data_IF_194570247541
#
_entry.id   IF_194570247541
#
_cell.length_a   1.000
_cell.length_b   1.000
_cell.length_c   1.000
_cell.angle_alpha   90.00
_cell.angle_beta   90.00
_cell.angle_gamma   90.00
#
_symmetry.space_group_name_H-M   'P 1'
#
loop_
_entity.id
_entity.type
_entity.pdbx_description
1 polymer ?
#
# COMPACT_ATOMS: atom_id res chain seq x y z
N UNK A 1 -18.81 -0.78 2.91
CA UNK A 1 -18.17 0.86 3.37
C UNK A 1 -17.74 1.13 4.11
N UNK A 2 -16.15 1.49 3.84
CA UNK A 2 -15.16 1.10 4.21
C UNK A 2 -14.68 2.68 4.84
N UNK A 3 -14.24 3.04 6.05
CA UNK A 3 -13.71 4.19 6.97
C UNK A 3 -12.81 4.37 7.73
N UNK A 4 -11.54 5.04 7.68
CA UNK A 4 -10.63 5.26 8.54
C UNK A 4 -11.40 5.61 10.03
N UNK A 5 -10.80 4.73 10.81
CA UNK A 5 -11.37 5.76 12.51
C UNK A 5 -9.88 6.04 13.19
N UNK A 6 -8.71 5.63 12.82
CA UNK A 6 -7.39 5.79 13.07
C UNK A 6 -6.56 6.03 11.94
N UNK A 7 -5.87 7.10 11.86
CA UNK A 7 -5.66 7.37 10.31
C UNK A 7 -3.89 6.67 11.13
N UNK A 8 -3.02 6.53 9.64
CA UNK A 8 -1.65 6.63 10.02
C UNK A 8 -0.96 7.95 10.38
N UNK A 9 0.22 7.61 11.43
CA UNK A 9 0.57 8.70 11.79
C UNK A 9 1.91 9.41 11.09
N UNK A 10 1.98 8.38 9.76
CA UNK A 10 2.56 9.03 8.62
C UNK A 10 2.60 8.27 7.61
N UNK A 11 2.51 8.37 6.57
CA UNK A 11 2.33 8.02 5.17
C UNK A 11 3.69 7.27 4.39
N UNK A 12 4.87 7.61 5.13
CA UNK A 12 6.11 7.60 4.41
C UNK A 12 6.34 6.42 4.51
N UNK A 13 6.85 5.98 3.58
CA UNK A 13 7.20 3.91 3.77
C UNK A 13 9.09 4.06 3.89
N UNK A 14 9.46 4.89 3.84
CA UNK A 14 10.86 5.07 4.15
C UNK A 14 11.05 6.50 5.01
N UNK A 15 12.13 5.83 6.06
CA UNK A 15 12.51 7.22 6.69
C UNK A 15 13.21 7.92 6.26
N UNK A 16 13.75 9.51 6.69
CA UNK A 16 14.29 10.65 6.40
C UNK A 16 15.75 10.15 5.80
N UNK A 17 16.40 9.50 6.63
CA UNK A 17 17.66 8.65 6.51
C UNK A 17 17.88 7.73 5.21
N UNK A 18 16.59 7.02 5.56
CA UNK A 18 16.43 5.87 3.97
C UNK A 18 16.34 6.77 3.04
N UNK A 19 15.67 7.68 2.70
CA UNK A 19 15.51 8.75 1.31
C UNK A 19 16.54 9.64 1.39
N UNK A 20 17.19 9.72 2.14
CA UNK A 20 18.77 10.62 1.74
C UNK A 20 19.74 9.64 1.00
N UNK A 21 20.04 8.38 1.67
CA UNK A 21 20.59 7.41 1.12
C UNK A 21 20.31 6.47 0.16
N UNK A 22 18.93 6.64 -0.70
CA UNK A 22 18.54 6.55 -1.88
C UNK A 22 18.41 6.61 -2.73
N UNK A 23 19.43 8.61 -2.92
CA UNK A 23 19.39 9.49 -3.62
C UNK A 23 21.21 9.49 -3.37
N UNK A 24 21.87 8.82 -2.58
CA UNK A 24 23.23 8.64 -2.59
C UNK A 24 23.70 9.45 -1.46
N UNK A 25 23.23 10.39 -0.47
CA UNK A 25 23.29 10.96 0.23
C UNK A 25 23.97 10.64 1.44
N UNK A 26 24.78 11.19 2.24
CA UNK A 26 25.01 10.33 3.74
C UNK A 26 23.37 10.45 4.52
N UNK A 27 23.32 9.68 5.66
CA UNK A 27 22.33 9.46 6.29
C UNK A 27 21.59 10.51 6.75
N UNK A 28 22.26 11.53 7.88
CA UNK A 28 22.81 12.92 7.93
C UNK A 28 22.66 13.66 7.36
N UNK A 29 22.69 13.70 5.87
CA UNK A 29 23.24 14.72 5.07
C UNK A 29 21.32 15.43 4.86
N UNK A 30 20.79 16.25 5.97
CA UNK A 30 19.46 16.81 5.88
C UNK A 30 19.26 18.27 4.88
N UNK A 31 20.49 18.15 3.70
CA UNK A 31 20.63 19.40 2.66
C UNK A 31 19.41 19.39 1.64
N UNK A 32 18.66 18.42 1.34
CA UNK A 32 17.57 18.18 0.59
C UNK A 32 16.51 17.63 1.02
N UNK A 33 16.67 17.34 2.46
CA UNK A 33 15.18 17.07 3.10
C UNK A 33 13.66 17.48 2.76
N UNK A 34 13.83 18.75 2.24
CA UNK A 34 12.59 19.50 1.68
C UNK A 34 12.24 19.45 0.42
N UNK A 35 12.86 18.67 -0.73
CA UNK A 35 12.87 17.99 -1.69
C UNK A 35 12.45 16.65 -1.51
N UNK A 36 12.88 16.16 -0.78
CA UNK A 36 12.75 14.43 -0.58
C UNK A 36 11.74 13.88 0.04
N UNK A 37 11.31 14.88 0.84
CA UNK A 37 10.06 14.22 1.85
C UNK A 37 8.68 14.22 0.49
N UNK A 38 8.23 15.31 0.08
CA UNK A 38 7.22 15.16 -0.96
C UNK A 38 7.43 14.17 -1.86
N UNK A 39 8.54 13.61 -2.27
CA UNK A 39 8.77 13.28 -3.25
C UNK A 39 8.63 11.51 -2.94
N UNK A 40 8.48 11.33 -1.21
CA UNK A 40 8.52 10.27 -0.45
C UNK A 40 7.15 9.92 -0.70
N UNK A 41 6.45 10.77 -0.26
CA UNK A 41 4.74 10.66 -0.04
C UNK A 41 4.67 10.31 -1.44
N UNK A 42 4.68 11.64 -2.48
CA UNK A 42 4.36 11.18 -3.67
C UNK A 42 4.59 9.52 -4.34
N UNK A 43 5.86 8.74 -3.73
CA UNK A 43 6.15 7.48 -4.35
C UNK A 43 5.08 6.45 -3.34
N UNK A 44 5.06 7.22 -2.04
CA UNK A 44 4.27 6.22 -1.20
C UNK A 44 2.83 6.08 -1.38
N UNK A 45 1.88 7.04 -2.05
CA UNK A 45 0.77 7.10 -2.59
C UNK A 45 0.72 6.32 -4.23
N UNK A 46 1.34 6.59 -4.87
CA UNK A 46 1.93 5.80 -6.01
C UNK A 46 1.79 4.04 -6.09
N UNK A 47 2.88 3.80 -4.90
CA UNK A 47 2.81 2.04 -4.79
C UNK A 47 1.36 1.78 -3.85
N UNK A 48 1.07 3.06 -2.96
CA UNK A 48 -0.68 2.09 -2.92
C UNK A 48 -1.52 2.05 -4.03
N UNK A 49 -1.40 2.76 -5.39
CA UNK A 49 -2.31 2.70 -5.77
C UNK A 49 -1.68 1.48 -6.66
N UNK A 50 -0.39 1.16 -7.16
CA UNK A 50 0.04 -0.07 -8.11
C UNK A 50 -0.20 -1.38 -7.32
N UNK A 51 -0.21 -1.52 -6.06
CA UNK A 51 -0.99 -2.37 -5.05
C UNK A 51 -2.46 -2.57 -4.96
N UNK A 52 -2.87 -1.70 -5.77
CA UNK A 52 -5.01 -1.36 -5.40
C UNK A 52 -5.09 -1.45 -4.05
N UNK A 53 -4.69 -0.80 -3.29
CA UNK A 53 -4.94 -0.52 -1.74
C UNK A 53 -6.64 0.14 -1.91
N UNK A 54 -7.60 -0.28 -1.32
CA UNK A 54 -8.78 -0.27 -1.40
C UNK A 54 -8.79 1.38 -0.71
N UNK A 55 -9.74 2.08 -1.14
CA UNK A 55 -9.74 3.82 -0.65
C UNK A 55 -10.75 3.90 0.26
N UNK A 56 -11.09 4.54 1.32
CA UNK A 56 -11.71 4.75 2.08
C UNK A 56 -11.90 6.45 2.47
N UNK A 57 -13.10 6.43 1.45
CA UNK A 57 -13.61 7.77 1.00
C UNK A 57 -12.85 8.55 0.76
N UNK A 58 -12.76 9.69 1.41
CA UNK A 58 -11.96 11.06 0.95
C UNK A 58 -10.26 10.55 1.66
N UNK A 59 -10.01 9.63 2.14
CA UNK A 59 -8.78 9.05 3.26
C UNK A 59 -7.80 8.49 2.22
N UNK A 60 -6.79 9.50 1.89
CA UNK A 60 -5.76 8.71 0.89
C UNK A 60 -5.52 6.67 1.26
N UNK A 61 -5.07 5.92 -0.21
CA UNK A 61 -4.74 5.00 0.58
C UNK A 61 -3.63 4.77 1.41
N UNK A 62 -3.25 3.75 1.96
CA UNK A 62 -1.95 3.51 2.58
C UNK A 62 -1.31 2.12 2.74
N UNK A 63 -0.28 1.92 2.49
CA UNK A 63 0.47 1.02 3.32
C UNK A 63 1.06 0.77 5.02
N UNK A 64 0.78 1.76 5.22
CA UNK A 64 1.27 2.42 6.54
C UNK A 64 0.15 1.46 7.38
N UNK A 65 0.27 1.05 8.34
CA UNK A 65 -0.51 1.28 9.53
C UNK A 65 -1.60 1.69 10.16
N UNK A 66 -3.51 1.72 10.04
CA UNK A 66 -4.30 1.99 10.27
C UNK A 66 -5.21 1.29 11.03
N UNK A 67 -6.39 1.89 11.42
CA UNK A 67 -7.48 1.40 12.17
C UNK A 67 -9.03 1.58 11.58
N UNK A 68 -9.09 0.74 11.12
CA UNK A 68 -10.48 0.85 10.19
C UNK A 68 -11.73 0.37 10.59
N UNK A 69 -13.45 0.97 9.86
CA UNK A 69 -13.93 0.35 10.07
C UNK A 69 -14.68 -0.16 9.29
N UNK A 70 -15.26 -1.28 8.75
CA UNK A 70 -15.68 -1.97 7.42
C UNK A 70 -16.97 -2.33 7.41
N UNK A 71 -18.03 -1.77 7.13
CA UNK A 71 -19.21 -2.40 7.01
C UNK A 71 -19.96 -2.86 5.77
N UNK A 72 -20.41 -4.12 5.50
CA UNK A 72 -20.64 -5.03 4.73
C UNK A 72 -21.84 -5.49 4.81
N UNK A 73 -22.64 -5.17 3.74
CA UNK A 73 -23.86 -5.46 3.84
C UNK A 73 -24.35 -6.79 3.20
N UNK A 74 -24.52 -8.07 3.76
CA UNK A 74 -24.28 -9.44 3.17
C UNK A 74 -25.11 -9.96 3.36
N UNK A 75 -25.68 -11.02 2.23
CA UNK A 75 -26.09 -11.89 1.88
C UNK A 75 -25.36 -13.18 2.62
N UNK A 76 -26.02 -14.32 3.17
CA UNK A 76 -25.66 -15.43 3.17
C UNK A 76 -24.55 -15.65 2.87
N UNK A 77 -23.25 -15.96 3.01
CA UNK A 77 -21.81 -16.49 2.27
C UNK A 77 -20.87 -16.95 3.67
N UNK A 78 -19.90 -17.61 2.92
CA UNK A 78 -18.87 -18.55 3.52
C UNK A 78 -17.46 -17.56 4.11
N UNK A 79 -17.68 -16.58 3.53
CA UNK A 79 -16.16 -15.73 4.46
C UNK A 79 -16.80 -13.93 3.28
N UNK A 80 -15.97 -13.49 4.34
CA UNK A 80 -16.00 -11.67 3.97
C UNK A 80 -14.52 -11.32 4.00
N UNK A 81 -14.30 -11.11 2.43
CA UNK A 81 -13.23 -10.39 2.47
C UNK A 81 -12.81 -8.73 2.43
N UNK A 82 -12.13 -8.44 3.29
CA UNK A 82 -11.99 -7.08 4.05
C UNK A 82 -11.12 -6.55 2.97
N UNK A 83 -11.32 -5.22 2.95
CA UNK A 83 -11.14 -3.80 1.95
C UNK A 83 -9.22 -3.81 2.11
N UNK A 84 -8.76 -3.81 3.41
CA UNK A 84 -7.59 -3.33 3.60
C UNK A 84 -6.38 -4.55 4.06
N UNK A 85 -5.44 -4.19 3.27
CA UNK A 85 -4.69 -5.87 3.41
C UNK A 85 -2.95 -5.11 3.69
N UNK A 86 -2.12 -5.84 4.70
CA UNK A 86 -2.33 -7.07 5.84
C UNK A 86 -3.68 -6.79 6.55
N UNK A 87 -4.06 -7.63 7.22
CA UNK A 87 -5.11 -7.47 8.50
C UNK A 87 -3.98 -8.53 9.49
N UNK A 88 -3.61 -7.03 10.72
CA UNK A 88 -3.30 -7.14 12.06
C UNK A 88 -3.55 -8.13 12.72
N UNK A 89 -5.26 -7.40 13.01
CA UNK A 89 -5.80 -7.64 14.35
C UNK A 89 -7.35 -7.18 14.03
N UNK A 90 -8.25 -8.07 13.97
CA UNK A 90 -9.96 -7.54 14.68
C UNK A 90 -9.78 -6.95 15.29
N UNK A 91 -10.16 -5.89 15.79
CA UNK A 91 -10.67 -5.45 17.26
C UNK A 91 -11.89 -5.96 17.83
N UNK A 92 -12.84 -5.63 16.43
CA UNK A 92 -14.54 -5.99 17.03
C UNK A 92 -15.04 -6.71 15.61
N UNK A 93 -16.14 -7.53 15.80
CA UNK A 93 -17.28 -8.19 14.53
C UNK A 93 -18.45 -7.89 15.82
N UNK A 94 -19.53 -7.13 14.25
CA UNK A 94 -20.51 -7.04 15.24
C UNK A 94 -21.48 -7.50 13.87
N UNK A 95 -22.40 -8.34 14.18
CA UNK A 95 -23.23 -8.96 13.43
C UNK A 95 -24.72 -8.88 13.67
N UNK A 96 -25.06 -8.12 12.69
CA UNK A 96 -26.68 -7.37 12.90
C UNK A 96 -27.16 -7.27 13.80
N UNK A 97 -25.80 -6.71 14.93
CA UNK A 97 -26.17 -5.44 15.96
C UNK A 97 -25.57 -6.21 17.17
N UNK A 98 -25.44 -7.69 16.82
CA UNK A 98 -25.03 -8.27 17.88
C UNK A 98 -23.26 -8.56 17.82
N UNK A 99 -22.43 -8.05 18.80
CA UNK A 99 -20.79 -8.57 19.17
C UNK A 99 -20.89 -10.16 19.00
N UNK A 100 -19.76 -10.26 18.41
CA UNK A 100 -19.46 -11.88 18.07
C UNK A 100 -18.33 -11.65 19.50
N UNK A 101 -17.91 -12.87 19.69
CA UNK A 101 -17.09 -12.86 20.52
C UNK A 101 -15.69 -13.83 19.72
N UNK A 102 -14.58 -13.15 20.09
CA UNK A 102 -13.46 -13.54 19.50
C UNK A 102 -13.53 -14.95 18.85
N UNK A 103 -13.94 -15.87 19.34
CA UNK A 103 -14.04 -17.42 18.97
C UNK A 103 -15.09 -18.08 18.35
N UNK A 104 -15.38 -16.82 17.83
CA UNK A 104 -16.66 -17.04 16.99
C UNK A 104 -16.78 -16.68 15.09
N UNK A 105 -15.13 -16.44 15.33
CA UNK A 105 -14.71 -15.79 13.81
C UNK A 105 -12.86 -15.92 13.76
N UNK A 106 -12.58 -16.07 12.68
CA UNK A 106 -11.32 -16.51 12.35
C UNK A 106 -10.55 -15.50 11.17
N UNK A 107 -9.71 -15.12 11.04
CA UNK A 107 -8.76 -14.17 10.14
C UNK A 107 -7.88 -14.60 9.59
N UNK A 108 -7.52 -14.87 8.33
CA UNK A 108 -6.56 -15.13 7.69
C UNK A 108 -6.15 -13.89 7.40
N UNK A 109 -4.68 -13.51 8.24
CA UNK A 109 -3.96 -11.94 7.91
C UNK A 109 -3.42 -11.48 6.21
N UNK A 110 -3.63 -12.89 5.75
CA UNK A 110 -2.47 -12.95 4.61
C UNK A 110 -3.65 -13.05 3.62
N UNK A 111 -4.81 -13.47 3.48
CA UNK A 111 -5.72 -13.51 2.39
C UNK A 111 -6.69 -12.17 2.86
N UNK A 112 -7.09 -11.71 4.07
CA UNK A 112 -8.18 -10.60 4.27
C UNK A 112 -9.47 -11.56 4.31
N UNK A 113 -9.21 -12.77 4.47
CA UNK A 113 -10.57 -13.37 4.50
C UNK A 113 -10.78 -13.58 5.88
N UNK A 114 -12.06 -12.77 6.21
CA UNK A 114 -12.65 -13.63 7.55
C UNK A 114 -14.19 -14.57 7.98
N UNK A 115 -13.63 -15.45 8.17
CA UNK A 115 -14.65 -16.61 8.09
C UNK A 115 -15.76 -16.83 9.70
N UNK A 116 -16.87 -17.25 9.65
CA UNK A 116 -17.46 -17.48 10.55
C UNK A 116 -17.25 -18.46 11.13
N UNK A 117 -17.16 -18.83 12.19
CA UNK A 117 -16.92 -20.04 13.09
C UNK A 117 -17.80 -20.16 14.60
N UNK A 118 -18.99 -21.15 14.47
CA UNK A 118 -19.80 -21.45 15.45
C UNK A 118 -19.37 -23.03 16.10
N UNK A 119 -19.28 -23.20 17.09
CA UNK A 119 -18.91 -24.75 17.78
C UNK A 119 -17.78 -25.35 17.10
N UNK A 120 -16.42 -24.43 16.90
CA UNK A 120 -15.15 -24.93 16.30
C UNK A 120 -15.57 -25.08 14.48
N UNK A 121 -16.43 -24.99 14.38
CA UNK A 121 -16.49 -25.71 12.36
C UNK A 121 -16.98 -23.94 11.89
N UNK A 122 -16.45 -23.99 10.53
CA UNK A 122 -16.91 -22.97 9.79
C UNK A 122 -18.56 -23.14 9.66
N UNK A 123 -18.86 -21.60 9.56
CA UNK A 123 -20.33 -21.19 9.34
C UNK A 123 -20.72 -20.01 8.11
N UNK A 124 -22.26 -19.86 8.34
CA UNK A 124 -21.83 -18.75 7.12
C UNK A 124 -22.37 -17.55 8.16
N UNK A 125 -21.64 -16.33 7.17
CA UNK A 125 -21.95 -15.20 7.70
C UNK A 125 -24.05 -14.82 7.94
N UNK A 126 -24.07 -14.46 8.66
CA UNK A 126 -25.72 -13.96 8.39
C UNK A 126 -26.41 -13.22 7.45
N UNK A 127 -27.29 -13.10 6.88
CA UNK A 127 -28.29 -11.62 6.01
C UNK A 127 -28.50 -10.98 7.19
N UNK A 128 -27.72 -9.56 6.79
CA UNK A 128 -27.68 -8.59 7.57
C UNK A 128 -26.64 -7.62 7.11
N UNK A 129 -26.06 -7.11 8.27
CA UNK A 129 -24.75 -5.89 8.17
C UNK A 129 -24.28 -6.08 9.36
N UNK A 130 -23.14 -6.46 8.78
CA UNK A 130 -21.51 -6.68 9.32
C UNK A 130 -20.65 -5.70 9.42
N UNK A 131 -20.29 -5.21 10.57
CA UNK A 131 -19.45 -4.47 10.97
C UNK A 131 -18.10 -4.91 11.80
N UNK A 132 -17.26 -4.71 10.77
CA UNK A 132 -15.81 -5.25 11.39
C UNK A 132 -14.76 -3.76 11.64
N UNK A 133 -14.05 -4.04 12.50
CA UNK A 133 -13.18 -2.82 13.44
C UNK A 133 -12.06 -3.65 12.94
N UNK A 134 -10.71 -3.36 12.82
CA UNK A 134 -9.89 -4.01 12.33
C UNK A 134 -8.40 -3.24 12.20
N UNK A 135 -7.28 -3.47 12.48
CA UNK A 135 -6.05 -2.87 12.54
C UNK A 135 -5.17 -3.77 10.83
N UNK A 136 -5.29 -2.68 9.86
CA UNK A 136 -4.68 -3.01 8.67
C UNK A 136 -3.14 -2.33 8.26
N UNK A 137 -2.46 -2.80 7.63
CA UNK A 137 -1.03 -2.12 7.07
C UNK A 137 0.03 -2.55 7.80
N UNK A 138 0.95 -1.94 7.31
CA UNK A 138 2.42 -2.59 8.34
C UNK A 138 2.67 -1.48 9.01
N UNK A 139 3.12 -1.75 10.59
CA UNK A 139 3.64 -0.81 11.18
C UNK A 139 5.22 -0.94 11.36
N UNK A 140 6.09 -2.03 10.59
CA UNK A 140 7.45 -2.09 9.77
C UNK A 140 7.17 -2.00 8.65
N UNK A 141 7.88 -1.57 7.91
CA UNK A 141 7.51 -1.86 6.19
C UNK A 141 8.08 -2.53 5.74
N UNK A 142 7.66 -3.92 5.28
CA UNK A 142 8.55 -5.03 4.25
C UNK A 142 10.06 -4.12 3.32
N UNK A 143 11.45 -5.04 3.28
CA UNK A 143 12.18 -4.63 2.95
C UNK A 143 12.20 -4.29 1.62
N UNK A 144 11.29 -5.39 0.55
CA UNK A 144 11.06 -4.86 -0.54
C UNK A 144 10.26 -4.15 -1.14
N UNK A 145 9.24 -3.88 -0.24
CA UNK A 145 8.82 -2.23 -0.20
C UNK A 145 9.48 -0.93 -0.01
N UNK A 146 10.15 -1.41 1.02
CA UNK A 146 11.61 -0.01 1.14
C UNK A 146 11.97 -0.14 -0.15
N UNK A 147 13.09 -1.03 -0.46
CA UNK A 147 14.02 -1.10 -2.16
C UNK A 147 12.73 -0.77 -3.15
N UNK A 148 11.58 -0.91 -3.51
CA UNK A 148 10.91 -0.46 -4.16
C UNK A 148 10.38 0.99 -4.44
N UNK A 149 9.77 1.57 -2.91
CA UNK A 149 10.33 3.27 -2.35
C UNK A 149 11.20 3.53 -3.32
N UNK A 150 12.59 3.05 -2.76
CA UNK A 150 14.21 4.20 -2.74
C UNK A 150 13.63 3.99 -4.28
N UNK A 151 13.95 2.88 -5.29
CA UNK A 151 14.41 2.57 -6.70
C UNK A 151 13.67 3.94 -7.34
N UNK A 152 12.20 4.50 -6.65
CA UNK A 152 11.78 5.12 -7.39
C UNK A 152 11.72 6.49 -6.86
N UNK A 153 12.04 6.98 -5.83
CA UNK A 153 12.39 8.00 -5.29
C UNK A 153 13.83 8.37 -6.36
N UNK A 154 14.64 7.25 -6.04
CA UNK A 154 16.01 7.68 -6.87
C UNK A 154 15.87 8.21 -8.11
N UNK A 155 14.81 7.43 -8.95
CA UNK A 155 14.70 7.53 -10.38
C UNK A 155 14.06 8.85 -10.56
N UNK A 156 12.45 9.42 -9.87
CA UNK A 156 12.16 10.20 -9.84
C UNK A 156 13.53 11.62 -9.65
N UNK A 157 14.04 11.49 -8.16
CA UNK A 157 14.86 12.66 -8.08
C UNK A 157 16.18 13.00 -9.31
N UNK A 158 16.64 11.66 -9.78
CA UNK A 158 17.26 11.87 -10.75
C UNK A 158 17.25 12.26 -12.49
N UNK A 159 15.75 12.03 -12.71
CA UNK A 159 15.18 12.61 -13.55
C UNK A 159 14.26 13.96 -13.16
N UNK A 160 14.45 14.77 -11.96
CA UNK A 160 14.60 15.97 -11.41
C UNK A 160 14.95 17.11 -11.99
N UNK A 161 14.89 17.55 -13.07
CA UNK A 161 16.28 18.77 -14.35
C UNK A 161 16.79 18.39 -15.18
N UNK A 162 16.25 17.64 -16.06
CA UNK A 162 16.39 17.29 -17.50
C UNK A 162 15.11 17.98 -17.84
N UNK A 163 15.81 17.49 -19.48
CA UNK A 163 15.02 17.96 -20.59
C UNK A 163 13.61 16.38 -20.57
N UNK A 164 12.32 16.84 -20.60
CA UNK A 164 11.75 15.83 -20.53
C UNK A 164 11.52 15.52 -21.77
N UNK A 165 11.67 16.45 -23.15
CA UNK A 165 11.20 16.32 -24.23
C UNK A 165 12.49 15.30 -25.01
N UNK A 166 13.51 15.74 -24.49
CA UNK A 166 14.56 14.72 -24.94
C UNK A 166 14.98 13.35 -24.93
N UNK A 167 15.03 12.78 -25.70
CA UNK A 167 14.92 11.63 -26.26
C UNK A 167 16.53 10.58 -26.31
N UNK A 168 17.16 11.41 -26.94
CA UNK A 168 18.40 10.84 -27.20
C UNK A 168 19.36 12.18 -27.72
N UNK A 169 20.61 11.58 -26.67
CA UNK A 169 21.78 12.68 -27.20
C UNK A 169 22.91 12.15 -27.61
N UNK A 170 23.70 12.89 -28.99
CA UNK A 170 24.62 12.08 -29.24
C UNK A 170 26.00 13.52 -29.55
N UNK A 171 26.46 13.11 -29.23
CA UNK A 171 28.09 14.22 -29.08
C UNK A 171 28.84 13.06 -29.84
N UNK A 172 29.02 13.43 -31.50
CA UNK A 172 30.29 12.46 -32.24
C UNK A 172 31.56 12.05 -31.55
N UNK A 173 32.30 10.84 -31.19
CA UNK A 173 33.21 10.35 -30.73
C UNK A 173 33.38 10.57 -29.50
N UNK A 174 32.23 11.25 -28.49
CA UNK A 174 32.32 11.50 -26.99
C UNK A 174 31.24 11.01 -26.48
N UNK A 175 30.38 11.20 -26.55
CA UNK A 175 28.74 10.84 -25.59
C UNK A 175 27.33 10.38 -26.82
N UNK A 176 27.11 9.29 -26.35
CA UNK A 176 26.08 8.59 -26.94
C UNK A 176 25.08 8.19 -25.87
N UNK A 177 23.86 8.98 -25.86
CA UNK A 177 22.92 8.19 -25.03
C UNK A 177 20.95 8.28 -25.58
N UNK A 178 20.45 7.34 -24.90
CA UNK A 178 19.29 6.86 -25.42
C UNK A 178 18.42 6.90 -24.03
N UNK A 179 16.99 7.27 -23.71
CA UNK A 179 16.25 7.30 -22.95
C UNK A 179 15.02 5.92 -22.99
N UNK A 180 14.74 5.31 -22.25
CA UNK A 180 13.76 4.28 -22.34
C UNK A 180 12.53 5.29 -22.18
N UNK A 181 11.47 5.23 -22.91
CA UNK A 181 10.44 5.73 -23.35
C UNK A 181 9.35 4.32 -21.88
N UNK A 182 8.70 4.92 -20.62
CA UNK A 182 7.87 4.39 -20.52
C UNK A 182 6.65 3.99 -21.19
N UNK A 183 6.75 2.12 -21.37
CA UNK A 183 5.19 1.43 -22.22
C UNK A 183 4.32 1.02 -21.88
N UNK A 184 4.53 1.64 -20.16
CA UNK A 184 3.45 0.47 -19.74
C UNK A 184 2.11 1.58 -19.58
N UNK A 185 1.00 1.02 -19.62
CA UNK A 185 -0.61 1.69 -19.20
C UNK A 185 -0.01 1.94 -17.87
N UNK A 186 0.11 1.44 -16.98
CA UNK A 186 0.62 1.88 -15.91
C UNK A 186 1.64 2.91 -15.26
N UNK A 187 1.20 3.48 -13.78
CA UNK A 187 1.78 5.10 -13.55
C UNK A 187 3.27 4.49 -13.77
N UNK A 188 4.55 5.78 -14.16
CA UNK A 188 5.62 5.29 -14.69
C UNK A 188 6.46 5.45 -13.46
N UNK A 189 6.52 3.93 -13.80
CA UNK A 189 7.80 3.38 -12.39
C UNK A 189 8.75 2.90 -13.29
N UNK A 190 9.79 2.32 -12.14
CA UNK A 190 10.73 1.84 -12.96
C UNK A 190 11.09 0.29 -12.88
N UNK A 191 11.91 -0.52 -14.05
CA UNK A 191 11.83 -1.80 -14.10
C UNK A 191 12.59 -1.79 -12.80
N UNK A 192 12.00 -3.58 -12.18
CA UNK A 192 12.14 -4.17 -11.40
C UNK A 192 11.12 -4.08 -10.35
N UNK A 193 10.87 -2.66 -9.87
CA UNK A 193 9.65 -2.09 -8.93
C UNK A 193 7.80 -3.13 -8.86
N UNK A 194 7.86 -3.64 -10.38
CA UNK A 194 6.60 -4.13 -10.49
C UNK A 194 6.76 -5.34 -9.87
N UNK A 195 8.13 -6.02 -10.30
CA UNK A 195 8.03 -7.87 -9.44
C UNK A 195 8.50 -7.65 -8.01
N UNK A 196 9.03 -6.36 -7.22
CA UNK A 196 8.94 -6.31 -6.10
C UNK A 196 7.77 -6.39 -5.30
N UNK A 197 6.90 -5.75 -6.04
CA UNK A 197 5.57 -5.53 -5.92
C UNK A 197 4.42 -6.32 -5.46
N UNK A 198 5.09 -7.41 -6.92
CA UNK A 198 4.18 -8.53 -6.74
C UNK A 198 3.06 -9.22 -6.12
N UNK A 199 3.87 -9.39 -5.32
CA UNK A 199 3.30 -9.92 -3.51
C UNK A 199 2.21 -9.37 -2.66
N UNK A 200 2.24 -8.26 -3.02
CA UNK A 200 1.77 -7.25 -2.16
C UNK A 200 0.53 -6.59 -3.36
N UNK A 201 0.05 -6.90 -4.07
CA UNK A 201 -1.16 -6.24 -5.17
C UNK A 201 -2.29 -7.46 -4.50
N UNK A 202 -3.10 -6.39 -4.65
CA UNK A 202 -5.27 -6.77 -4.56
C UNK A 202 -5.10 -7.57 -5.57
N UNK A 203 -4.82 -8.68 -6.04
CA UNK A 203 -5.36 -8.98 -7.13
C UNK A 203 -7.12 -9.47 -7.40
N UNK A 204 -7.97 -9.33 -6.65
CA UNK A 204 -9.21 -9.20 -6.34
C UNK A 204 -10.13 -7.81 -6.59
N UNK A 205 -9.06 -6.82 -6.72
CA UNK A 205 -9.69 -5.43 -6.60
C UNK A 205 -8.97 -4.56 -8.11
N UNK A 206 -8.17 -5.24 -9.21
CA UNK A 206 -7.90 -4.81 -10.33
C UNK A 206 -8.82 -5.30 -11.28
#
# INVERSE_FOLDING_TARGET
>A
MLTVTTAAEDYNLLTPAELRQAVGLSGDDASKDATLAPLGLRVAAAIAQVCFVAPAGASPPTLRMETVTETVPTGMRDGLLLSRRPVVAITSVVEDGAALDPGDYEVDPTTAILSRVYGGRCAYWSAGRIVVVYQAGWAAVPHDVKQAAAMWVQWLYHQAGRDPMLRSEEVPDVYSASWATPTSRDAPMPAGVPELLAAYRNAWIA
#
